data_IF_771930747373
#
_entry.id   IF_771930747373
#
_cell.length_a   1.000
_cell.length_b   1.000
_cell.length_c   1.000
_cell.angle_alpha   90.00
_cell.angle_beta   90.00
_cell.angle_gamma   90.00
#
_symmetry.space_group_name_H-M   'P 1'
#
loop_
_entity.id
_entity.type
_entity.pdbx_description
1 polymer ?
#
# COMPACT_ATOMS: atom_id res chain seq x y z
N UNK A 1 3.89 -22.76 24.90
CA UNK A 1 2.80 -22.22 23.77
C UNK A 1 3.63 -20.85 23.47
N UNK A 2 4.13 -20.85 22.57
CA UNK A 2 5.14 -19.25 22.14
C UNK A 2 3.78 -18.47 21.63
N UNK A 3 3.98 -17.07 22.28
CA UNK A 3 2.74 -16.59 21.85
C UNK A 3 3.05 -16.18 20.39
N UNK A 4 1.69 -15.61 19.63
CA UNK A 4 1.77 -14.99 18.10
C UNK A 4 2.76 -13.90 18.84
N UNK A 5 3.37 -13.63 17.66
CA UNK A 5 3.93 -12.03 17.53
C UNK A 5 2.88 -11.44 17.02
N UNK A 6 2.55 -10.03 17.53
CA UNK A 6 2.06 -8.80 17.34
C UNK A 6 3.76 -8.58 16.43
N UNK A 7 3.90 -8.61 15.04
CA UNK A 7 5.15 -7.78 14.68
C UNK A 7 4.79 -6.30 14.41
N UNK A 8 4.49 -5.75 15.50
CA UNK A 8 4.75 -3.43 15.37
C UNK A 8 5.79 -3.38 14.67
N UNK A 9 4.68 -2.73 13.25
CA UNK A 9 5.07 -1.65 12.65
C UNK A 9 6.58 -0.23 13.45
N UNK A 10 7.71 -0.68 14.13
CA UNK A 10 8.83 0.26 14.99
C UNK A 10 8.51 1.50 13.83
N UNK A 11 7.31 1.93 13.40
CA UNK A 11 7.71 3.03 12.73
C UNK A 11 7.51 3.73 13.76
N UNK A 12 8.87 4.94 14.06
CA UNK A 12 8.63 6.15 14.50
C UNK A 12 7.75 7.64 14.06
N UNK A 13 6.34 6.78 14.53
CA UNK A 13 5.15 8.28 13.99
C UNK A 13 5.49 9.57 14.48
N UNK A 14 5.62 10.55 13.73
CA UNK A 14 5.66 11.92 14.89
C UNK A 14 4.56 11.96 15.58
N UNK A 15 4.00 12.83 16.18
CA UNK A 15 2.71 13.02 17.14
C UNK A 15 1.74 13.70 16.07
N UNK A 16 0.35 13.14 15.90
CA UNK A 16 -0.66 12.72 15.07
C UNK A 16 -1.42 12.01 14.83
N UNK A 17 -2.29 12.41 13.96
CA UNK A 17 -3.38 10.95 13.93
C UNK A 17 -3.01 9.84 12.69
N UNK A 18 -2.92 8.73 13.36
CA UNK A 18 -2.95 7.53 12.05
C UNK A 18 -3.60 6.46 12.25
N UNK A 19 -4.01 5.58 11.20
CA UNK A 19 -4.65 4.95 10.88
C UNK A 19 -3.96 4.02 10.54
N UNK A 20 -3.63 2.54 10.92
CA UNK A 20 -2.94 1.23 10.66
C UNK A 20 -4.07 1.22 9.51
N UNK A 21 -3.51 0.23 7.58
CA UNK A 21 -4.44 -0.28 7.08
C UNK A 21 -3.17 -0.39 5.51
N UNK A 22 -4.08 -0.87 4.68
CA UNK A 22 -3.69 -1.14 3.42
C UNK A 22 -3.58 -0.38 2.12
N UNK A 23 -2.14 -0.31 1.27
CA UNK A 23 -2.51 0.47 -0.18
C UNK A 23 -2.54 -0.75 -1.04
N UNK A 24 -3.70 -1.57 -2.18
CA UNK A 24 -2.94 -2.59 -3.13
C UNK A 24 -2.23 -4.18 -2.42
N UNK A 25 -2.43 -4.31 -1.10
CA UNK A 25 -2.27 -5.21 -0.03
C UNK A 25 -1.13 -5.17 0.50
N UNK A 26 -0.01 -3.80 0.54
CA UNK A 26 1.09 -3.29 1.28
C UNK A 26 0.36 -2.97 2.40
N UNK A 27 0.85 -3.22 3.39
CA UNK A 27 0.47 -2.54 4.85
C UNK A 27 1.12 -1.31 4.95
N UNK A 28 0.69 -0.07 5.32
CA UNK A 28 0.88 1.22 5.76
C UNK A 28 0.71 2.09 6.80
N UNK A 29 1.11 3.04 7.68
CA UNK A 29 0.56 3.79 8.72
C UNK A 29 -0.20 5.10 7.25
N UNK A 30 -1.28 5.34 7.43
CA UNK A 30 -2.29 6.41 6.68
C UNK A 30 -2.71 7.74 8.02
N UNK A 31 -1.92 8.91 7.79
CA UNK A 31 -2.15 10.10 8.36
C UNK A 31 -3.42 10.57 7.92
N UNK A 32 -4.46 10.75 8.81
CA UNK A 32 -5.41 12.14 9.12
C UNK A 32 -5.00 13.20 8.91
N UNK A 33 -5.21 13.69 7.53
CA UNK A 33 -4.85 15.13 7.19
C UNK A 33 -5.92 15.61 6.29
N UNK A 34 -6.50 16.68 6.93
CA UNK A 34 -8.14 17.27 6.84
C UNK A 34 -7.46 18.63 5.73
N UNK A 35 -6.37 19.11 6.08
CA UNK A 35 -5.88 20.12 5.34
C UNK A 35 -5.52 19.85 3.87
N UNK A 36 -5.52 18.50 3.05
CA UNK A 36 -5.76 18.41 2.03
C UNK A 36 -6.80 17.36 1.82
N UNK A 37 -6.86 17.97 -0.10
CA UNK A 37 -8.08 18.02 -0.75
C UNK A 37 -7.22 16.32 -1.19
N UNK A 38 -6.00 15.98 -1.45
CA UNK A 38 -6.25 14.42 -2.13
C UNK A 38 -5.37 13.68 -1.03
N UNK A 39 -5.58 12.47 -1.38
CA UNK A 39 -4.41 11.42 -0.23
C UNK A 39 -3.31 11.23 -1.00
N UNK A 40 -2.18 11.21 -0.47
CA UNK A 40 -0.73 11.18 -1.04
C UNK A 40 -0.65 9.83 -0.58
N UNK A 41 0.34 9.17 -1.58
CA UNK A 41 1.25 8.02 -1.24
C UNK A 41 2.34 8.17 -1.47
N UNK A 42 3.79 7.48 -0.63
CA UNK A 42 4.77 8.32 -0.46
C UNK A 42 5.12 6.26 -1.57
N UNK A 43 6.30 7.26 -2.66
CA UNK A 43 6.59 6.41 -3.83
C UNK A 43 7.39 5.29 -3.55
N UNK A 44 7.76 4.96 -2.19
CA UNK A 44 8.55 4.03 -1.31
C UNK A 44 7.58 2.92 -0.73
N UNK A 45 6.13 3.11 -1.02
CA UNK A 45 5.08 2.48 -0.30
C UNK A 45 4.48 2.02 -1.97
N UNK A 46 4.64 2.67 -2.92
CA UNK A 46 4.21 2.34 -4.18
C UNK A 46 4.86 1.54 -5.07
N UNK A 47 6.20 1.66 -5.13
CA UNK A 47 7.43 0.78 -5.20
C UNK A 47 7.57 -0.93 -4.84
N UNK A 48 7.02 -0.68 -3.17
CA UNK A 48 6.59 -2.06 -2.62
C UNK A 48 4.97 -2.80 -3.50
N UNK A 49 4.45 -2.55 -3.95
CA UNK A 49 3.36 -2.87 -5.02
C UNK A 49 3.89 -3.64 -6.19
N UNK A 50 3.81 -5.23 -6.11
CA UNK A 50 3.84 -5.62 -7.14
C UNK A 50 3.57 -5.37 -8.63
N UNK A 51 4.25 -5.58 -9.49
CA UNK A 51 4.65 -4.63 -10.86
C UNK A 51 3.28 -5.06 -11.23
N UNK A 52 2.26 -6.48 -11.45
CA UNK A 52 1.68 -6.67 -12.14
C UNK A 52 0.05 -5.99 -11.08
N UNK A 53 0.20 -6.25 -10.11
CA UNK A 53 -0.93 -4.92 -9.84
C UNK A 53 -0.94 -3.94 -9.37
N UNK A 54 0.40 -3.36 -9.92
CA UNK A 54 0.95 -1.80 -9.57
C UNK A 54 0.24 -0.67 -10.46
N UNK A 55 -1.24 -0.08 -9.94
CA UNK A 55 -1.52 0.84 -11.14
C UNK A 55 -0.74 1.36 -11.94
N UNK A 56 -1.14 1.98 -13.14
CA UNK A 56 -0.75 3.26 -14.09
C UNK A 56 -0.85 4.22 -13.85
N UNK A 57 0.55 5.17 -13.28
CA UNK A 57 0.68 6.48 -12.93
C UNK A 57 0.14 7.41 -14.46
N UNK A 58 -1.06 8.49 -14.23
CA UNK A 58 -1.24 9.39 -15.21
C UNK A 58 -0.55 11.02 -14.75
N UNK A 59 -0.98 11.69 -16.03
CA UNK A 59 -0.18 13.03 -15.83
C UNK A 59 -1.16 13.70 -14.33
N UNK A 60 -0.11 14.63 -13.47
CA UNK A 60 -0.75 15.21 -12.46
C UNK A 60 -0.89 16.71 -12.48
N UNK A 61 -1.76 17.05 -11.48
CA UNK A 61 -1.52 18.81 -11.41
C UNK A 61 -0.06 18.71 -10.44
N UNK A 62 0.41 19.91 -10.24
CA UNK A 62 1.62 20.24 -9.25
C UNK A 62 0.90 20.08 -8.06
N UNK A 63 1.77 19.68 -6.82
CA UNK A 63 1.93 19.31 -5.89
C UNK A 63 2.56 20.20 -5.08
N UNK A 64 1.51 21.14 -3.88
CA UNK A 64 2.71 22.42 -3.45
C UNK A 64 2.28 21.66 -1.61
N UNK A 65 3.66 21.83 -0.69
CA UNK A 65 3.91 21.55 0.05
C UNK A 65 3.53 22.80 1.05
N UNK A 66 3.04 22.86 2.58
CA UNK A 66 2.88 23.49 3.55
C UNK A 66 3.70 24.92 3.48
N UNK A 67 4.89 24.68 3.11
CA UNK A 67 5.76 25.57 2.72
C UNK A 67 6.14 26.41 1.54
N UNK A 68 4.90 25.71 0.62
CA UNK A 68 4.73 26.79 -0.64
C UNK A 68 5.98 26.16 -1.48
N UNK A 69 6.67 24.91 -1.33
CA UNK A 69 8.01 24.61 -2.23
C UNK A 69 7.10 23.37 -3.00
N UNK A 70 7.86 23.17 -4.21
CA UNK A 70 7.16 22.06 -4.88
C UNK A 70 7.05 20.88 -4.72
N UNK A 71 6.37 19.53 -4.41
CA UNK A 71 6.67 18.34 -4.07
C UNK A 71 6.66 17.44 -5.27
N UNK A 72 8.09 17.02 -5.51
CA UNK A 72 8.11 15.97 -6.21
C UNK A 72 7.01 14.64 -7.04
N UNK A 73 5.79 15.11 -7.42
CA UNK A 73 4.69 14.21 -8.15
C UNK A 73 5.48 13.29 -9.05
N UNK A 74 4.94 11.56 -9.16
CA UNK A 74 5.25 10.42 -10.16
C UNK A 74 4.15 10.68 -11.11
N UNK A 75 2.74 11.24 -10.37
CA UNK A 75 1.60 11.56 -11.50
C UNK A 75 0.35 10.57 -10.43
N UNK A 76 -1.05 10.58 -11.04
CA UNK A 76 -1.73 10.48 -9.88
C UNK A 76 -2.53 8.78 -10.44
N UNK A 77 -3.06 7.96 -9.84
CA UNK A 77 -3.60 6.73 -9.80
C UNK A 77 -4.84 6.67 -9.21
N UNK A 78 -5.65 5.62 -9.61
CA UNK A 78 -6.91 4.73 -8.39
C UNK A 78 -6.42 3.86 -7.66
N UNK A 79 -6.62 3.71 -6.36
CA UNK A 79 -5.61 3.13 -5.72
C UNK A 79 -6.69 2.05 -4.72
N UNK A 80 -6.77 0.92 -4.10
CA UNK A 80 -7.28 0.02 -3.47
C UNK A 80 -7.15 -0.03 -2.01
N UNK A 81 -7.96 0.70 -1.20
CA UNK A 81 -7.41 0.99 0.26
C UNK A 81 -8.22 0.10 1.00
N UNK A 82 -7.46 0.14 2.32
CA UNK A 82 -8.46 -0.14 3.14
C UNK A 82 -7.82 -0.05 4.55
N UNK A 83 -8.70 1.17 5.45
CA UNK A 83 -8.47 1.49 6.38
C UNK A 83 -9.23 0.54 7.57
N UNK A 84 -8.34 0.30 8.79
CA UNK A 84 -8.82 -0.50 10.04
C UNK A 84 -8.27 -1.65 9.78
N UNK A 85 -8.37 -2.15 11.02
CA UNK A 85 -8.04 -3.64 10.98
C UNK A 85 -8.73 -4.86 10.14
N UNK A 86 -8.65 -5.34 9.57
CA UNK A 86 -8.41 -6.91 9.36
C UNK A 86 -6.58 -7.18 8.21
N UNK A 87 -6.15 -7.57 8.71
CA UNK A 87 -5.24 -7.99 7.91
C UNK A 87 -5.48 -9.35 7.28
N UNK A 88 -5.19 -9.17 5.93
CA UNK A 88 -4.86 -10.33 4.76
C UNK A 88 -4.59 -10.15 3.75
N UNK A 89 -2.85 -10.95 3.48
CA UNK A 89 -1.94 -10.66 2.79
C UNK A 89 -2.76 -11.10 1.68
N UNK A 90 -2.55 -9.88 0.63
CA UNK A 90 -2.42 -10.25 -0.86
C UNK A 90 -1.63 -11.03 -1.19
N UNK A 91 -1.00 -12.88 -1.18
CA UNK A 91 -0.18 -13.33 -1.97
C UNK A 91 -0.42 -13.05 -3.57
N UNK A 92 0.58 -12.41 -4.06
CA UNK A 92 0.69 -12.57 -5.62
C UNK A 92 1.49 -14.04 -5.87
N UNK A 93 1.04 -14.72 -6.41
CA UNK A 93 1.29 -16.02 -7.20
C UNK A 93 1.98 -15.17 -8.35
N UNK A 94 3.31 -15.62 -9.11
CA UNK A 94 4.02 -15.26 -9.61
C UNK A 94 4.02 -15.82 -10.95
N UNK A 95 3.34 -14.49 -11.83
CA UNK A 95 2.87 -15.02 -13.84
C UNK A 95 4.06 -15.97 -14.12
N UNK A 96 5.38 -15.99 -13.61
CA UNK A 96 6.78 -16.70 -14.46
C UNK A 96 7.41 -18.03 -13.93
N UNK A 97 6.96 -18.43 -12.87
CA UNK A 97 7.91 -19.75 -12.04
C UNK A 97 6.41 -20.80 -12.31
N UNK A 98 6.37 -21.12 -13.40
CA UNK A 98 5.60 -22.32 -13.67
C UNK A 98 6.73 -23.38 -14.05
N UNK A 99 7.73 -24.08 -13.22
CA UNK A 99 8.60 -24.73 -13.04
C UNK A 99 7.58 -26.00 -13.10
N UNK A 100 7.82 -27.12 -13.71
CA UNK A 100 7.01 -28.21 -13.71
C UNK A 100 7.48 -29.23 -12.29
N UNK A 101 6.29 -28.67 -10.91
CA UNK A 101 6.80 -29.14 -9.70
C UNK A 101 5.94 -28.52 -8.86
N UNK A 102 5.12 -27.37 -8.82
CA UNK A 102 4.95 -26.62 -7.71
C UNK A 102 3.65 -27.35 -7.46
N UNK A 103 3.09 -27.98 -6.13
CA UNK A 103 1.92 -28.82 -5.97
C UNK A 103 1.24 -27.58 -5.77
N UNK A 104 -0.54 -27.53 -6.75
CA UNK A 104 -1.05 -26.23 -6.57
C UNK A 104 -1.82 -25.57 -5.31
N UNK A 105 -1.24 -24.16 -5.33
CA UNK A 105 -2.31 -23.60 -4.38
C UNK A 105 -3.19 -22.58 -5.13
N UNK A 106 -4.64 -23.70 -5.18
CA UNK A 106 -5.98 -22.92 -5.94
C UNK A 106 -5.98 -22.40 -5.30
N UNK A 107 -6.52 -20.91 -6.08
CA UNK A 107 -7.55 -19.19 -5.84
C UNK A 107 -9.08 -20.07 -5.44
N UNK A 108 -9.40 -19.51 -4.18
CA UNK A 108 -10.84 -19.87 -3.92
C UNK A 108 -11.71 -18.96 -5.24
N UNK A 109 -12.31 -19.80 -5.67
CA UNK A 109 -13.30 -19.53 -6.64
C UNK A 109 -14.77 -19.26 -5.81
N UNK A 110 -14.94 -17.21 -5.98
CA UNK A 110 -16.06 -16.98 -5.07
C UNK A 110 -17.13 -17.58 -6.03
N UNK A 111 -18.01 -17.98 -4.78
CA UNK A 111 -19.48 -18.36 -4.75
C UNK A 111 -20.54 -16.90 -5.20
#
# INVERSE_FOLDING_TARGET
MPKLGHSDFDLKLGNGVYLRGSVEGVPIAFTADTGSSRTIIAHSVYSQIPECKRPVLKGSAPLMGAGGSPIRDWGTARFKSLLGQRGAAVRCCNCRDRGPGAVGVRCPSGQ
#
